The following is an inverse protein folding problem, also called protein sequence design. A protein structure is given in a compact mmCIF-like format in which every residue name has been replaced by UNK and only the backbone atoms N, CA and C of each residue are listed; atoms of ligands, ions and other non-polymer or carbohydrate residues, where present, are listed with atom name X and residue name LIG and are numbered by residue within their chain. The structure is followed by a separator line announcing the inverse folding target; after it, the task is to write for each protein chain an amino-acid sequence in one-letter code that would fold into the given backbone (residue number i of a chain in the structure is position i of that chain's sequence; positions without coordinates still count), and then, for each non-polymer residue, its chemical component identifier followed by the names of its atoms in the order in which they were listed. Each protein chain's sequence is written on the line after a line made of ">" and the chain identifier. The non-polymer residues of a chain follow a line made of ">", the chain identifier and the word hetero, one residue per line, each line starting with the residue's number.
data_IF_039622350876
#
_entry.id   IF_039622350876
#
_cell.length_a   1.000
_cell.length_b   1.000
_cell.length_c   1.000
_cell.angle_alpha   90.00
_cell.angle_beta   90.00
_cell.angle_gamma   90.00
#
_symmetry.space_group_name_H-M   'P 1'
#
loop_
_entity.id
_entity.type
_entity.pdbx_description
1 polymer ?
#
# COMPACT_ATOMS: atom_id res chain seq x y z
N UNK A 1 10.29 -11.66 -7.55
CA UNK A 1 10.55 -12.62 -6.09
C UNK A 1 9.62 -11.38 -5.19
N UNK A 2 9.20 -12.50 -4.11
CA UNK A 2 8.56 -11.77 -3.31
C UNK A 2 9.51 -11.56 -2.13
N UNK A 3 9.44 -10.06 -1.25
CA UNK A 3 10.35 -9.65 -0.41
C UNK A 3 9.17 -9.85 1.09
N UNK A 4 9.64 -10.42 2.16
CA UNK A 4 9.27 -10.62 2.93
C UNK A 4 9.01 -9.27 3.57
N UNK A 5 7.97 -8.56 4.22
CA UNK A 5 7.95 -6.71 4.45
C UNK A 5 7.64 -6.86 6.15
N UNK A 6 7.42 -8.36 6.75
CA UNK A 6 7.49 -8.50 8.23
C UNK A 6 7.80 -10.10 8.76
N UNK A 7 8.75 -9.19 9.62
CA UNK A 7 8.99 -11.57 10.18
C UNK A 7 8.95 -11.50 11.41
N UNK A 8 7.59 -10.62 12.20
CA UNK A 8 7.23 -10.84 13.58
C UNK A 8 5.56 -11.37 12.81
N UNK A 9 5.08 -11.13 11.63
CA UNK A 9 4.08 -11.94 11.35
C UNK A 9 3.99 -12.66 10.36
N UNK A 10 5.45 -13.10 9.84
CA UNK A 10 5.85 -13.39 8.40
C UNK A 10 4.89 -13.66 7.30
N UNK A 11 4.99 -12.01 6.65
CA UNK A 11 4.30 -11.71 5.70
C UNK A 11 4.76 -11.00 4.48
N UNK A 12 4.61 -10.73 2.88
CA UNK A 12 5.25 -10.85 2.28
C UNK A 12 4.71 -9.22 1.69
N UNK A 13 5.26 -8.99 -0.10
CA UNK A 13 5.00 -7.58 -0.10
C UNK A 13 3.67 -8.09 -0.89
N UNK A 14 3.43 -8.85 -1.50
CA UNK A 14 2.40 -9.59 -2.25
C UNK A 14 1.11 -9.78 -1.52
N UNK A 15 1.00 -10.42 0.09
CA UNK A 15 0.14 -10.51 0.65
C UNK A 15 -0.24 -8.65 1.19
N UNK A 16 0.26 -7.66 1.23
CA UNK A 16 0.23 -6.77 1.61
C UNK A 16 -0.67 -5.59 0.34
N UNK A 17 -0.05 -6.28 -1.13
CA UNK A 17 -0.64 -5.73 -2.37
C UNK A 17 -2.11 -6.60 -2.47
N UNK A 18 -2.02 -7.80 -2.60
CA UNK A 18 -3.72 -8.54 -2.61
C UNK A 18 -4.44 -8.49 -1.01
N UNK A 19 -3.76 -7.86 0.00
CA UNK A 19 -4.73 -6.79 0.76
C UNK A 19 -5.35 -5.61 0.29
N UNK A 20 -4.42 -5.33 -0.20
CA UNK A 20 -4.93 -3.01 -0.65
C UNK A 20 -5.59 -3.82 -2.06
N UNK A 21 -5.62 -5.28 -2.74
CA UNK A 21 -6.86 -5.17 -3.60
C UNK A 21 -7.93 -5.75 -3.75
N UNK A 22 -7.92 -6.55 -2.87
CA UNK A 22 -9.53 -7.07 -2.24
C UNK A 22 -10.08 -6.17 -1.22
N UNK A 23 -9.67 -4.95 -0.57
CA UNK A 23 -10.12 -4.06 0.70
C UNK A 23 -10.45 -2.72 0.15
N UNK A 24 -11.70 -2.40 0.00
CA UNK A 24 -11.83 -0.78 -0.90
C UNK A 24 -12.07 -0.10 0.67
N UNK A 25 -10.61 1.16 0.34
CA UNK A 25 -10.80 1.93 1.44
C UNK A 25 -9.99 1.72 2.25
N UNK A 26 -8.64 0.47 2.15
CA UNK A 26 -7.31 0.49 3.01
C UNK A 26 -6.45 1.82 3.00
N UNK A 27 -6.66 2.77 4.09
CA UNK A 27 -5.65 3.91 4.42
C UNK A 27 -4.42 3.90 5.19
N UNK A 28 -4.77 2.94 6.26
CA UNK A 28 -3.49 2.90 7.01
C UNK A 28 -2.96 1.45 6.89
N UNK A 29 -1.72 1.00 7.40
CA UNK A 29 -0.67 0.15 7.65
C UNK A 29 -1.96 -0.76 8.86
N UNK A 30 -2.61 -0.04 9.90
CA UNK A 30 -3.11 -0.93 11.25
C UNK A 30 -4.52 -1.74 9.90
N UNK A 31 -4.76 -1.20 8.80
CA UNK A 31 -5.96 -2.05 8.78
C UNK A 31 -5.10 -3.16 7.89
N UNK A 32 -3.98 -3.02 7.30
CA UNK A 32 -3.23 -4.27 6.29
C UNK A 32 -3.36 -4.93 7.29
N UNK A 33 -2.85 -4.83 8.80
CA UNK A 33 -2.64 -5.92 9.44
C UNK A 33 -4.01 -6.61 9.62
N UNK A 34 -5.13 -5.90 10.03
CA UNK A 34 -6.67 -6.51 10.01
C UNK A 34 -6.82 -6.80 9.06
N UNK A 35 -6.63 -6.59 7.79
CA UNK A 35 -6.90 -7.91 6.75
C UNK A 35 -6.59 -8.89 6.68
N UNK A 36 -4.82 -9.41 7.17
CA UNK A 36 -4.23 -10.51 7.20
C UNK A 36 -4.12 -11.19 8.07
N UNK A 37 -5.17 -10.55 9.10
CA UNK A 37 -5.54 -11.31 10.46
C UNK A 37 -4.93 -11.33 11.31
N UNK A 38 -3.80 -10.42 11.54
CA UNK A 38 -2.77 -10.29 12.57
C UNK A 38 -2.70 -8.49 13.45
N UNK A 39 -1.80 -8.34 14.54
CA UNK A 39 -2.20 -7.69 14.76
C UNK A 39 -0.13 -7.14 15.05
N UNK A 40 -0.46 -5.82 15.01
CA UNK A 40 1.78 -4.99 15.06
C UNK A 40 2.23 -5.43 16.34
N UNK A 41 3.86 -6.69 16.35
CA UNK A 41 4.10 -6.32 17.25
C UNK A 41 4.84 -5.44 17.40
N UNK A 42 6.30 -5.51 16.52
CA UNK A 42 7.56 -4.47 16.69
C UNK A 42 7.17 -3.29 15.98
N UNK A 43 5.88 -2.73 15.12
CA UNK A 43 5.88 -1.68 14.07
C UNK A 43 6.72 -1.55 13.09
N UNK A 44 8.22 -2.18 13.04
CA UNK A 44 9.48 -1.70 11.75
C UNK A 44 8.74 -1.46 10.56
N UNK A 45 8.01 -2.49 10.37
CA UNK A 45 7.48 -2.96 9.08
C UNK A 45 6.22 -2.04 8.13
N UNK A 46 5.90 -0.74 9.52
CA UNK A 46 5.54 -0.33 9.36
C UNK A 46 5.48 0.87 7.69
N UNK A 47 6.19 1.17 7.56
CA UNK A 47 6.78 2.33 6.95
C UNK A 47 7.10 1.14 5.50
N UNK A 48 7.13 0.69 5.27
CA UNK A 48 7.71 -0.40 4.24
C UNK A 48 6.16 -0.89 3.58
N UNK A 49 5.27 -0.99 4.78
CA UNK A 49 3.64 -1.41 4.61
C UNK A 49 3.04 -0.29 4.06
N UNK A 50 3.79 1.40 4.15
CA UNK A 50 2.92 2.59 3.63
C UNK A 50 3.28 2.96 2.37
N UNK A 51 4.66 2.23 2.13
CA UNK A 51 5.34 3.05 1.22
C UNK A 51 4.49 1.88 -0.13
N UNK A 52 4.26 1.00 0.33
CA UNK A 52 3.28 -0.27 -0.80
C UNK A 52 2.31 0.28 -1.46
N UNK A 53 1.18 0.66 0.06
CA UNK A 53 0.28 1.69 -0.01
C UNK A 53 0.25 2.58 -1.17
N UNK A 54 1.02 3.84 -0.70
CA UNK A 54 1.42 4.74 -1.68
C UNK A 54 1.50 4.45 -3.18
N UNK A 55 2.40 3.43 -3.61
CA UNK A 55 3.02 2.89 -4.27
C UNK A 55 1.63 2.26 -5.08
N UNK A 56 0.98 1.28 -4.83
CA UNK A 56 -0.57 0.71 -5.14
C UNK A 56 -0.97 2.15 -5.67
N UNK A 57 -1.42 3.14 -4.78
CA UNK A 57 -2.17 3.89 -5.10
C UNK A 57 -1.58 5.08 -5.89
N UNK A 58 -0.23 5.28 -6.53
CA UNK A 58 0.30 5.77 -7.81
C UNK A 58 0.26 5.40 -9.10
N UNK A 59 0.19 3.77 -8.97
CA UNK A 59 -0.06 3.06 -10.20
C UNK A 59 -1.25 3.01 -10.72
N UNK A 60 -2.38 4.03 -10.13
CA UNK A 60 -3.89 3.15 -10.16
C UNK A 60 -4.41 4.99 -10.72
N UNK A 61 -3.20 5.62 -11.52
CA UNK A 61 -3.44 6.70 -12.55
C UNK A 61 -4.16 5.85 -13.69
N UNK A 62 -5.48 5.77 -14.33
CA UNK A 62 -5.92 5.65 -14.97
C UNK A 62 -6.08 5.25 -16.40
N UNK A 63 -5.27 7.01 -16.74
CA UNK A 63 -5.51 7.53 -18.37
C UNK A 63 -4.68 8.69 -18.37
N UNK A 64 -3.02 8.21 -18.05
CA UNK A 64 -1.78 9.66 -18.61
C UNK A 64 -1.46 9.20 -20.11
N UNK A 65 -2.20 9.87 -21.18
CA UNK A 65 -1.52 10.50 -21.92
C UNK A 65 -0.28 10.97 -22.05
N UNK A 66 1.03 10.00 -22.34
CA UNK A 66 2.24 10.97 -22.84
C UNK A 66 2.17 12.35 -22.46
N UNK A 67 3.19 12.35 -21.05
CA UNK A 67 3.83 14.00 -20.41
C UNK A 67 3.13 14.27 -19.14
N UNK A 68 3.11 14.20 -18.06
CA UNK A 68 2.33 14.67 -17.10
C UNK A 68 3.53 14.71 -15.79
N UNK A 69 4.09 16.14 -15.73
CA UNK A 69 5.04 16.06 -14.13
C UNK A 69 5.03 15.89 -13.11
N UNK A 70 3.19 15.82 -12.51
CA UNK A 70 3.01 15.22 -11.53
C UNK A 70 2.25 13.95 -11.46
N UNK A 71 2.63 13.37 -12.45
CA UNK A 71 3.09 11.49 -12.27
C UNK A 71 4.23 11.77 -11.64
N UNK A 72 4.87 12.50 -11.55
CA UNK A 72 6.14 12.65 -10.48
C UNK A 72 6.02 13.07 -8.70
N UNK A 73 4.71 13.72 -8.20
CA UNK A 73 4.79 13.63 -7.05
C UNK A 73 3.22 13.77 -6.44
N UNK A 74 2.33 12.74 -6.98
CA UNK A 74 1.08 12.89 -5.98
C UNK A 74 0.04 13.87 -6.18
N UNK A 75 -0.35 14.26 -7.02
CA UNK A 75 -1.34 15.50 -6.81
C UNK A 75 -2.93 14.93 -7.46
N UNK A 76 -3.90 14.50 -6.63
CA UNK A 76 -5.08 14.27 -6.32
C UNK A 76 -5.80 14.07 -5.43
N UNK A 77 -5.45 13.97 -4.25
CA UNK A 77 -6.70 14.11 -3.19
C UNK A 77 -8.04 14.36 -3.27
N UNK A 78 -9.09 13.47 -3.40
CA UNK A 78 -10.34 13.78 -4.08
C UNK A 78 -11.35 14.58 -3.44
N UNK A 79 -12.57 14.75 -3.93
CA UNK A 79 -13.80 15.77 -3.79
C UNK A 79 -13.13 17.58 -4.51
N UNK A 80 -14.22 18.23 -5.06
CA UNK A 80 -15.77 17.94 -5.77
C UNK A 80 -16.16 18.14 -6.80
#
# INVERSE_FOLDING_TARGET
>A
MAMIVCSCNVFSDRQVLDALAGSQGLRTPGEVYRCLGCSPQCGRCARTIRALMDQAQAHNCGSCADDCPVAAITGMVAAE
#
